data_IF_842001144541
#
_entry.id   IF_842001144541
#
_cell.length_a   1.000
_cell.length_b   1.000
_cell.length_c   1.000
_cell.angle_alpha   90.00
_cell.angle_beta   90.00
_cell.angle_gamma   90.00
#
_symmetry.space_group_name_H-M   'P 1'
#
loop_
_entity.id
_entity.type
_entity.pdbx_description
1 polymer ?
#
# COMPACT_ATOMS: atom_id res chain seq x y z
N UNK A 1 -35.76 21.75 15.81
CA UNK A 1 -33.84 21.87 15.81
C UNK A 1 -33.42 20.48 15.65
N UNK A 2 -33.37 19.71 14.66
CA UNK A 2 -32.89 18.46 14.15
C UNK A 2 -31.41 18.45 14.36
N UNK A 3 -31.01 17.74 15.06
CA UNK A 3 -29.50 17.38 15.72
C UNK A 3 -29.18 15.99 14.53
N UNK A 4 -28.46 16.70 13.44
CA UNK A 4 -27.60 16.05 12.75
C UNK A 4 -26.36 15.62 13.07
N UNK A 5 -27.02 13.93 13.72
CA UNK A 5 -25.37 13.12 14.40
C UNK A 5 -25.00 12.62 13.61
N UNK A 6 -23.61 13.55 12.74
CA UNK A 6 -22.80 12.41 11.81
C UNK A 6 -22.00 11.36 12.67
N UNK A 7 -22.86 10.24 12.67
CA UNK A 7 -22.38 8.46 13.24
C UNK A 7 -20.55 8.65 12.32
N UNK A 8 -19.89 8.42 13.31
CA UNK A 8 -18.49 8.34 12.58
C UNK A 8 -18.89 6.93 12.49
N UNK A 9 -17.82 6.45 10.74
CA UNK A 9 -18.20 5.02 10.47
C UNK A 9 -17.05 4.69 11.11
N UNK A 10 -16.82 3.27 11.47
CA UNK A 10 -16.40 2.40 12.16
C UNK A 10 -14.78 1.75 10.90
N UNK A 11 -13.70 1.93 11.52
CA UNK A 11 -12.95 1.47 10.47
C UNK A 11 -13.08 0.00 9.68
N UNK A 12 -13.98 -1.17 10.32
CA UNK A 12 -14.29 -2.10 10.20
C UNK A 12 -15.83 -1.92 9.48
N UNK A 13 -16.42 -0.92 8.72
CA UNK A 13 -17.31 -0.53 7.80
C UNK A 13 -16.84 0.18 6.79
N UNK A 14 -15.31 0.79 7.08
CA UNK A 14 -14.54 1.31 5.87
C UNK A 14 -13.59 -0.43 5.13
N UNK A 15 -13.59 -1.43 5.62
CA UNK A 15 -12.82 -2.17 5.57
C UNK A 15 -14.39 -3.10 4.48
N UNK A 16 -15.07 -3.14 5.04
CA UNK A 16 -16.33 -3.95 4.46
C UNK A 16 -16.72 -3.36 3.01
N UNK A 17 -16.39 -1.97 3.18
CA UNK A 17 -16.85 -1.28 1.89
C UNK A 17 -15.63 -1.20 0.65
N UNK A 18 -14.13 -1.30 1.44
CA UNK A 18 -12.70 -1.55 0.51
C UNK A 18 -13.19 -3.09 -0.34
N UNK A 19 -13.51 -3.69 0.53
CA UNK A 19 -13.53 -5.33 -0.23
C UNK A 19 -15.43 -5.17 -1.26
N UNK A 20 -16.45 -4.72 -0.67
CA UNK A 20 -17.47 -4.72 -1.55
C UNK A 20 -17.16 -3.99 -2.84
N UNK A 21 -16.47 -2.49 -2.96
CA UNK A 21 -16.43 -1.98 -3.43
C UNK A 21 -15.22 -2.55 -5.00
N UNK A 22 -13.93 -3.36 -4.37
CA UNK A 22 -13.41 -3.66 -5.16
C UNK A 22 -14.16 -5.09 -5.81
N UNK A 23 -15.06 -5.80 -5.30
CA UNK A 23 -15.39 -6.47 -5.74
C UNK A 23 -16.90 -6.54 -6.51
N UNK A 24 -17.21 -5.37 -6.35
CA UNK A 24 -18.35 -5.11 -6.95
C UNK A 24 -17.29 -4.11 -8.45
N UNK A 25 -16.63 -3.52 -8.41
CA UNK A 25 -15.83 -3.27 -9.67
C UNK A 25 -15.14 -4.39 -10.15
N UNK A 26 -14.72 -5.61 -9.76
CA UNK A 26 -14.30 -6.52 -10.72
C UNK A 26 -15.60 -7.12 -11.01
N UNK A 27 -16.87 -7.05 -10.37
CA UNK A 27 -18.09 -7.66 -11.45
C UNK A 27 -18.45 -7.26 -12.36
N UNK A 28 -18.12 -5.77 -12.35
CA UNK A 28 -19.03 -4.72 -13.64
C UNK A 28 -17.51 -4.87 -14.56
N UNK A 29 -16.62 -5.06 -14.47
CA UNK A 29 -15.39 -5.45 -15.67
C UNK A 29 -15.29 -7.13 -15.75
N UNK A 30 -16.16 -7.97 -16.76
CA UNK A 30 -16.02 -9.02 -17.22
C UNK A 30 -16.12 -10.10 -16.34
N UNK A 31 -17.60 -11.05 -16.22
CA UNK A 31 -17.65 -12.55 -15.63
C UNK A 31 -16.45 -13.71 -15.40
N UNK A 32 -15.43 -13.64 -15.70
CA UNK A 32 -14.40 -14.73 -16.02
C UNK A 32 -12.84 -14.64 -15.21
N UNK A 33 -12.75 -12.55 -14.75
CA UNK A 33 -11.64 -12.69 -13.65
C UNK A 33 -11.88 -12.27 -12.92
N UNK A 34 -12.00 -13.01 -11.65
CA UNK A 34 -11.57 -12.83 -10.02
C UNK A 34 -10.33 -12.02 -9.89
N UNK A 35 -10.94 -10.36 -10.03
CA UNK A 35 -10.16 -9.34 -9.26
C UNK A 35 -9.99 -9.28 -8.00
N UNK A 36 -11.10 -9.87 -6.73
CA UNK A 36 -10.84 -9.59 -5.70
C UNK A 36 -10.90 -10.97 -4.99
N UNK A 37 -9.73 -11.41 -4.73
CA UNK A 37 -9.33 -12.75 -3.90
C UNK A 37 -9.23 -12.46 -2.46
N UNK A 38 -10.60 -12.19 -2.11
CA UNK A 38 -10.84 -12.97 -0.60
C UNK A 38 -10.82 -13.67 0.02
N UNK A 39 -9.37 -14.03 0.20
CA UNK A 39 -9.06 -15.65 0.75
C UNK A 39 -9.34 -15.24 2.44
N UNK A 40 -10.61 -15.33 2.52
CA UNK A 40 -10.81 -15.77 3.89
C UNK A 40 -10.07 -17.20 4.78
N UNK A 41 -9.00 -17.24 5.29
CA UNK A 41 -8.64 -18.15 5.92
C UNK A 41 -9.05 -18.64 7.26
N UNK A 42 -10.36 -19.19 6.92
CA UNK A 42 -10.81 -19.86 8.41
C UNK A 42 -10.33 -20.92 8.90
N UNK A 43 -10.05 -20.88 10.27
CA UNK A 43 -9.72 -21.95 11.01
C UNK A 43 -8.33 -22.19 11.17
N UNK A 44 -7.64 -22.32 12.61
CA UNK A 44 -6.60 -22.81 12.81
C UNK A 44 -6.29 -24.08 12.97
N UNK A 45 -5.60 -24.85 12.02
CA UNK A 45 -4.39 -25.65 12.60
C UNK A 45 -3.38 -25.50 11.26
N UNK A 46 -1.71 -25.89 12.37
CA UNK A 46 -0.43 -26.03 11.29
C UNK A 46 -0.71 -27.07 10.23
N UNK A 47 -1.70 -27.96 9.92
CA UNK A 47 -1.42 -28.60 9.21
C UNK A 47 -3.05 -28.32 7.81
N UNK A 48 -2.06 -28.64 6.76
CA UNK A 48 -3.30 -27.66 5.71
C UNK A 48 -3.55 -26.58 4.88
N UNK A 49 -2.08 -25.64 5.32
CA UNK A 49 -1.78 -24.53 4.36
C UNK A 49 -1.33 -24.72 2.99
N UNK A 50 -1.28 -25.79 2.19
CA UNK A 50 -0.54 -25.83 1.41
C UNK A 50 -1.29 -25.35 0.15
N UNK A 51 -2.43 -25.60 0.59
CA UNK A 51 -3.37 -25.00 -0.89
C UNK A 51 -2.99 -22.89 -0.99
N UNK A 52 -3.13 -22.58 0.70
CA UNK A 52 -3.35 -21.33 0.82
C UNK A 52 -2.13 -20.86 0.32
N UNK A 53 -0.81 -21.76 0.59
CA UNK A 53 0.48 -21.25 0.18
C UNK A 53 0.66 -21.36 -1.50
N UNK A 54 -0.12 -22.52 -2.07
CA UNK A 54 0.01 -22.56 -3.80
C UNK A 54 -0.72 -21.25 -4.45
N UNK A 55 -1.53 -21.18 -3.42
CA UNK A 55 -2.61 -19.60 -4.13
C UNK A 55 -1.83 -18.84 -4.13
N UNK A 56 -1.18 -18.24 -2.74
CA UNK A 56 -0.56 -16.72 -3.04
C UNK A 56 0.64 -17.20 -3.99
N UNK A 57 1.44 -18.54 -4.14
CA UNK A 57 2.24 -18.51 -4.92
C UNK A 57 1.85 -18.30 -6.32
N UNK A 58 0.83 -18.68 -7.04
CA UNK A 58 0.33 -18.52 -7.78
C UNK A 58 0.19 -17.07 -8.06
N UNK A 59 -0.75 -16.08 -7.26
CA UNK A 59 -0.81 -15.28 -7.41
C UNK A 59 0.20 -14.42 -7.68
N UNK A 60 1.27 -14.74 -7.40
CA UNK A 60 3.07 -13.68 -7.42
C UNK A 60 3.33 -13.99 -8.70
N UNK A 61 2.91 -15.00 -9.17
CA UNK A 61 3.18 -15.57 -10.84
C UNK A 61 2.54 -14.89 -11.37
N UNK A 62 1.12 -14.93 -11.42
CA UNK A 62 0.12 -13.83 -11.93
C UNK A 62 0.86 -12.32 -12.15
N UNK A 63 1.40 -11.97 -11.24
CA UNK A 63 1.58 -10.43 -11.47
C UNK A 63 2.69 -10.18 -12.75
N UNK A 64 3.94 -11.28 -12.74
CA UNK A 64 4.65 -10.77 -13.98
C UNK A 64 3.97 -11.08 -15.17
N UNK A 65 2.94 -12.09 -15.55
CA UNK A 65 2.65 -12.25 -16.59
C UNK A 65 1.63 -11.11 -17.07
N UNK A 66 1.54 -10.03 -16.22
CA UNK A 66 0.55 -8.52 -16.64
C UNK A 66 1.63 -7.68 -17.88
N UNK A 67 2.88 -7.52 -17.37
CA UNK A 67 3.75 -6.97 -18.00
C UNK A 67 4.63 -7.88 -19.62
N UNK A 68 3.80 -8.87 -20.07
CA UNK A 68 4.60 -9.08 -21.55
C UNK A 68 3.73 -9.47 -22.29
N UNK A 69 2.59 -8.85 -22.44
CA UNK A 69 1.03 -8.71 -23.18
C UNK A 69 1.38 -7.92 -24.58
N UNK A 70 1.51 -8.16 -25.92
CA UNK A 70 1.42 -7.61 -26.64
C UNK A 70 0.47 -6.00 -26.76
N UNK A 71 1.00 -4.95 -27.34
CA UNK A 71 0.80 -3.68 -26.88
C UNK A 71 -0.64 -3.39 -27.18
N UNK A 72 -1.32 -4.34 -28.02
CA UNK A 72 -2.39 -4.42 -29.00
C UNK A 72 -3.89 -4.92 -28.09
N UNK A 73 -3.39 -5.84 -26.96
CA UNK A 73 -4.52 -6.58 -26.17
C UNK A 73 -4.64 -5.40 -25.19
N UNK A 74 -3.94 -5.02 -24.60
CA UNK A 74 -3.90 -3.60 -23.26
C UNK A 74 -5.04 -2.89 -23.16
N UNK A 75 -5.48 -2.58 -24.54
CA UNK A 75 -6.63 -1.56 -24.43
C UNK A 75 -8.37 -2.18 -24.17
N UNK A 76 -8.32 -3.62 -23.50
CA UNK A 76 -9.71 -4.17 -23.54
C UNK A 76 -9.82 -5.02 -21.81
N UNK A 77 -8.59 -4.60 -20.97
CA UNK A 77 -8.70 -5.29 -19.84
C UNK A 77 -8.49 -4.12 -18.61
N UNK A 78 -9.58 -3.17 -18.23
CA UNK A 78 -9.32 -2.23 -17.30
C UNK A 78 -8.90 -3.06 -15.97
N UNK A 79 -7.57 -3.14 -15.88
CA UNK A 79 -7.13 -3.98 -14.81
C UNK A 79 -7.18 -3.22 -13.34
N UNK A 80 -8.10 -3.77 -12.69
CA UNK A 80 -8.37 -2.99 -11.14
C UNK A 80 -7.36 -3.84 -10.37
N UNK A 81 -6.64 -3.28 -10.04
CA UNK A 81 -5.83 -3.49 -8.43
C UNK A 81 -6.25 -4.36 -7.75
N UNK A 82 -5.09 -5.62 -7.95
CA UNK A 82 -5.85 -6.98 -7.08
C UNK A 82 -5.42 -6.58 -5.41
N UNK A 83 -6.30 -7.40 -4.83
CA UNK A 83 -6.08 -7.54 -3.28
C UNK A 83 -6.21 -8.70 -2.87
N UNK A 84 -5.51 -9.02 -1.82
CA UNK A 84 -5.81 -10.07 -0.85
C UNK A 84 -5.88 -10.03 0.28
N UNK A 85 -7.42 -10.46 1.03
CA UNK A 85 -6.83 -10.08 2.40
C UNK A 85 -7.05 -11.73 3.57
N UNK A 86 -5.97 -11.39 4.39
CA UNK A 86 -6.08 -12.50 5.08
C UNK A 86 -6.68 -12.55 6.71
N UNK A 87 -7.45 -13.15 6.63
CA UNK A 87 -8.40 -13.01 8.29
C UNK A 87 -7.64 -14.31 8.97
N UNK A 88 -8.32 -13.81 10.21
CA UNK A 88 -7.96 -15.04 11.46
C UNK A 88 -7.87 -14.84 12.44
N UNK A 89 -7.85 -15.02 13.80
CA UNK A 89 -7.57 -14.97 15.24
C UNK A 89 -6.16 -14.62 15.69
N UNK A 90 -6.22 -13.92 16.45
CA UNK A 90 -4.84 -12.99 17.32
C UNK A 90 -3.74 -14.74 17.27
N UNK A 91 -2.38 -14.50 16.61
CA UNK A 91 -1.78 -15.53 16.84
C UNK A 91 -1.58 -16.48 16.11
N UNK A 92 -2.04 -17.25 15.03
CA UNK A 92 -2.76 -18.46 14.18
C UNK A 92 -1.65 -17.94 13.11
N UNK A 93 -0.31 -17.07 13.14
CA UNK A 93 0.57 -16.43 11.76
C UNK A 93 0.32 -16.52 10.62
N UNK A 94 -0.99 -15.44 10.44
CA UNK A 94 -1.30 -14.92 9.37
C UNK A 94 -0.14 -14.55 8.69
N UNK A 95 0.76 -13.09 9.22
CA UNK A 95 2.24 -12.92 9.02
C UNK A 95 3.02 -13.96 8.34
N UNK A 96 3.27 -15.24 9.06
CA UNK A 96 4.24 -16.05 8.87
C UNK A 96 3.91 -16.71 7.78
N UNK A 97 1.95 -17.40 7.44
CA UNK A 97 1.91 -17.65 5.85
C UNK A 97 1.93 -16.65 4.90
N UNK A 98 2.29 -15.33 5.03
CA UNK A 98 2.27 -14.25 4.00
C UNK A 98 3.77 -13.98 3.50
N UNK A 99 4.44 -14.72 4.38
CA UNK A 99 5.88 -14.32 4.43
C UNK A 99 6.41 -15.58 3.37
N UNK A 100 5.86 -16.85 4.09
CA UNK A 100 6.35 -17.58 3.18
C UNK A 100 5.14 -18.18 2.04
N UNK A 101 4.17 -17.36 1.60
CA UNK A 101 3.96 -17.77 0.28
C UNK A 101 3.85 -16.44 -0.31
N UNK A 102 4.53 -15.50 -0.24
CA UNK A 102 4.62 -14.41 -1.00
C UNK A 102 5.94 -13.79 -0.62
N UNK A 103 6.73 -13.60 0.57
CA UNK A 103 8.05 -12.70 1.04
C UNK A 103 8.96 -13.51 0.42
N UNK A 104 9.10 -14.87 0.89
CA UNK A 104 10.99 -15.65 1.04
C UNK A 104 9.75 -15.89 -1.06
N UNK A 105 9.43 -16.29 -1.68
CA UNK A 105 9.20 -16.36 -3.10
C UNK A 105 9.73 -15.06 -3.77
N UNK A 106 9.33 -13.78 -3.18
CA UNK A 106 9.29 -12.48 -3.70
C UNK A 106 11.20 -12.10 -3.60
N UNK A 107 11.89 -12.35 -2.76
CA UNK A 107 13.31 -12.42 -2.50
C UNK A 107 14.06 -12.83 -3.32
N UNK A 108 13.50 -14.26 -3.38
CA UNK A 108 14.07 -15.27 -4.69
C UNK A 108 13.79 -15.28 -6.07
N UNK A 109 12.97 -14.34 -6.72
CA UNK A 109 12.44 -14.54 -8.12
C UNK A 109 11.73 -12.92 -8.71
N UNK A 110 12.82 -12.21 -8.02
CA UNK A 110 13.11 -10.85 -8.76
C UNK A 110 11.70 -10.08 -8.44
N UNK A 111 10.69 -10.33 -7.66
CA UNK A 111 9.37 -9.60 -7.10
C UNK A 111 10.05 -8.58 -5.85
N UNK A 112 9.56 -7.55 -5.69
CA UNK A 112 9.92 -7.15 -4.67
C UNK A 112 8.67 -7.42 -3.39
N UNK A 113 8.88 -7.82 -2.12
CA UNK A 113 7.76 -8.01 -1.06
C UNK A 113 8.17 -6.39 0.15
N UNK A 114 7.27 -5.59 0.12
CA UNK A 114 7.12 -4.22 1.07
C UNK A 114 6.35 -4.62 1.94
N UNK A 115 6.73 -4.62 3.61
CA UNK A 115 5.70 -4.90 4.67
C UNK A 115 5.34 -3.75 5.54
N UNK A 116 4.60 -2.93 5.89
CA UNK A 116 3.90 -2.00 6.70
C UNK A 116 2.86 -2.85 7.76
N UNK A 117 3.19 -2.15 8.86
CA UNK A 117 2.30 -2.73 10.45
C UNK A 117 1.86 -1.56 11.05
N UNK A 118 1.10 -1.75 11.60
CA UNK A 118 -0.28 -0.74 12.24
C UNK A 118 0.64 -1.05 13.75
N UNK A 119 0.86 0.11 14.95
CA UNK A 119 1.24 -0.79 15.99
C UNK A 119 -0.45 -0.48 17.04
N UNK A 120 -0.06 -0.77 17.64
CA UNK A 120 -1.59 -1.61 18.70
C UNK A 120 -2.29 -0.39 18.80
N UNK A 121 -3.45 -0.15 19.47
CA UNK A 121 -4.75 0.39 19.20
C UNK A 121 -4.15 1.75 20.71
N UNK A 122 -3.54 1.23 21.25
CA UNK A 122 -3.51 2.32 22.56
C UNK A 122 -1.95 3.37 22.33
N UNK A 123 -1.40 3.15 20.76
CA UNK A 123 -0.68 4.20 20.58
C UNK A 123 -1.52 4.81 19.67
N UNK A 124 -1.93 6.45 19.45
CA UNK A 124 -1.91 7.20 18.56
C UNK A 124 -0.75 7.11 17.47
N UNK A 125 -0.93 6.53 15.81
CA UNK A 125 -0.22 6.58 15.14
C UNK A 125 -1.01 7.98 14.36
N UNK A 126 0.14 8.19 13.49
CA UNK A 126 0.38 9.44 12.25
C UNK A 126 -0.94 8.69 11.01
N UNK A 127 -1.14 9.71 10.57
CA UNK A 127 -2.24 8.38 9.57
C UNK A 127 -1.14 7.90 8.60
N UNK A 128 -1.60 7.52 7.93
CA UNK A 128 -1.24 6.67 7.14
C UNK A 128 -0.18 5.87 7.41
N UNK A 129 0.18 4.95 8.57
CA UNK A 129 1.57 5.15 9.16
C UNK A 129 1.74 3.24 8.93
N UNK A 130 1.27 2.41 8.86
CA UNK A 130 1.66 1.14 8.20
C UNK A 130 1.51 1.23 6.77
N UNK A 131 0.68 2.02 6.19
CA UNK A 131 1.53 2.33 4.30
C UNK A 131 2.81 2.90 4.44
N UNK A 132 3.26 4.20 5.04
CA UNK A 132 4.07 4.94 5.06
C UNK A 132 5.56 4.06 5.58
N UNK A 133 5.31 3.02 6.31
CA UNK A 133 6.43 2.02 7.10
C UNK A 133 6.37 0.62 5.83
N UNK A 134 5.62 0.54 4.84
CA UNK A 134 5.37 -0.36 3.66
C UNK A 134 6.31 0.38 2.59
N UNK A 135 6.02 1.67 2.85
CA UNK A 135 7.13 1.98 1.21
C UNK A 135 8.04 2.93 1.51
N UNK A 136 8.33 2.75 2.91
CA UNK A 136 9.97 3.05 3.63
C UNK A 136 10.77 1.50 3.10
N UNK A 137 10.10 0.46 2.77
CA UNK A 137 10.66 -0.44 2.89
C UNK A 137 11.04 -0.87 1.42
N UNK A 138 10.11 -0.89 0.71
CA UNK A 138 10.10 -0.33 -0.69
C UNK A 138 11.47 0.26 -1.10
N UNK A 139 11.24 1.85 -0.94
CA UNK A 139 12.26 2.91 -1.01
C UNK A 139 13.80 2.18 -0.93
N UNK A 140 13.79 1.86 1.11
CA UNK A 140 15.03 0.72 1.33
C UNK A 140 15.38 -0.15 0.05
N UNK A 141 14.62 -0.87 -0.47
CA UNK A 141 15.38 -1.62 -1.39
C UNK A 141 15.62 -1.57 -2.39
N UNK A 142 15.04 -0.79 -2.69
CA UNK A 142 15.51 0.41 -4.19
C UNK A 142 16.83 0.53 -4.25
N UNK A 143 17.45 1.52 -2.80
CA UNK A 143 18.80 1.95 -2.64
C UNK A 143 19.61 1.11 -2.63
N UNK A 144 19.26 -0.04 -1.95
CA UNK A 144 20.16 -1.22 -1.65
C UNK A 144 20.73 -2.03 -2.98
N UNK A 145 19.29 -2.02 -3.63
CA UNK A 145 19.52 -3.02 -5.36
C UNK A 145 20.38 -1.89 -6.47
N UNK A 146 20.47 -0.48 -5.71
CA UNK A 146 21.40 0.63 -6.70
C UNK A 146 22.99 -0.09 -6.30
N UNK A 147 22.89 -0.71 -4.88
CA UNK A 147 24.78 -0.72 -4.60
C UNK A 147 25.05 -1.94 -4.62
N UNK A 148 24.20 -2.64 -5.39
CA UNK A 148 24.85 -4.40 -5.66
C UNK A 148 25.29 -4.57 -7.34
N UNK A 149 24.42 -3.57 -8.19
CA UNK A 149 25.28 -2.99 -9.60
C UNK A 149 26.68 -2.32 -9.48
N UNK A 150 26.95 -1.83 -8.27
CA UNK A 150 28.29 -0.92 -8.29
C UNK A 150 29.74 -1.65 -8.16
N UNK A 151 29.14 -3.12 -8.27
CA UNK A 151 30.71 -3.78 -8.50
C UNK A 151 30.64 -4.59 -9.67
N UNK A 152 31.17 -3.94 -10.72
CA UNK A 152 31.45 -4.67 -12.16
C UNK A 152 30.59 -4.72 -13.23
N UNK A 153 30.71 -3.83 -14.43
CA UNK A 153 30.46 -3.72 -15.53
C UNK A 153 29.59 -4.07 -16.58
N UNK A 154 28.33 -2.77 -16.06
CA UNK A 154 27.61 -2.88 -17.12
C UNK A 154 27.21 -0.85 -16.79
N UNK A 155 27.52 -0.55 -17.93
CA UNK A 155 27.63 1.04 -18.09
C UNK A 155 26.38 1.95 -18.52
N UNK A 156 25.15 1.41 -17.87
CA UNK A 156 24.15 1.96 -17.77
C UNK A 156 23.59 2.54 -16.21
N UNK A 157 22.93 3.14 -16.27
CA UNK A 157 22.39 3.88 -14.90
C UNK A 157 21.31 2.82 -13.88
N UNK A 158 21.66 2.48 -13.16
CA UNK A 158 20.61 2.01 -11.97
C UNK A 158 19.41 2.33 -11.95
N UNK A 159 18.87 1.21 -11.60
CA UNK A 159 17.04 1.28 -11.20
C UNK A 159 17.14 2.58 -10.42
N UNK A 160 17.75 2.50 -9.35
CA UNK A 160 17.57 3.83 -8.23
C UNK A 160 17.47 5.08 -9.03
N UNK A 161 18.34 5.45 -9.89
CA UNK A 161 18.53 6.13 -11.13
C UNK A 161 17.48 6.57 -11.81
N UNK A 162 17.03 5.42 -12.33
CA UNK A 162 16.15 5.99 -13.62
C UNK A 162 14.70 5.74 -12.98
N UNK A 163 14.49 5.59 -11.28
CA UNK A 163 13.34 5.65 -10.96
C UNK A 163 13.32 7.13 -10.26
N UNK A 164 14.35 7.64 -9.46
CA UNK A 164 14.91 9.19 -9.49
C UNK A 164 14.20 10.04 -10.73
N UNK A 165 15.00 9.76 -11.57
CA UNK A 165 14.92 11.02 -12.58
C UNK A 165 13.79 10.58 -13.48
N UNK A 166 12.56 9.84 -13.41
CA UNK A 166 11.16 9.54 -13.66
C UNK A 166 10.29 10.56 -12.35
N UNK A 167 10.45 10.38 -11.29
CA UNK A 167 9.99 11.30 -10.66
C UNK A 167 10.57 12.78 -10.45
N UNK A 168 11.40 12.46 -11.03
CA UNK A 168 11.62 14.43 -11.30
C UNK A 168 11.15 14.86 -12.50
N UNK A 169 11.14 14.39 -13.54
CA UNK A 169 10.15 14.55 -14.94
C UNK A 169 8.99 14.72 -14.78
N UNK A 170 8.04 14.01 -13.51
CA UNK A 170 6.67 13.48 -13.44
C UNK A 170 6.02 14.39 -12.34
N UNK A 171 6.67 14.80 -11.38
CA UNK A 171 6.33 15.59 -10.07
C UNK A 171 6.79 16.88 -9.87
N UNK A 172 5.79 17.86 -9.33
CA UNK A 172 6.37 19.04 -9.56
C UNK A 172 7.26 19.50 -7.62
N UNK A 173 7.69 20.27 -7.45
CA UNK A 173 8.20 20.67 -6.18
C UNK A 173 7.25 20.45 -4.83
N UNK A 174 6.25 20.63 -5.22
CA UNK A 174 4.46 20.96 -3.94
C UNK A 174 4.23 19.55 -4.09
N UNK A 175 4.06 18.03 -5.27
CA UNK A 175 3.95 17.08 -4.57
C UNK A 175 4.95 16.31 -4.25
N UNK A 176 6.28 16.72 -4.70
CA UNK A 176 7.53 16.28 -3.76
C UNK A 176 7.63 16.15 -2.29
N UNK A 177 6.83 17.56 -2.04
CA UNK A 177 6.70 17.68 -1.04
C UNK A 177 5.85 17.16 -0.05
N UNK A 178 4.38 17.17 -0.32
CA UNK A 178 3.36 16.86 0.09
C UNK A 178 4.14 15.39 0.09
N UNK A 179 4.54 14.88 -0.59
CA UNK A 179 4.80 13.14 -0.76
C UNK A 179 5.84 12.78 0.56
N UNK A 180 6.76 13.62 0.79
CA UNK A 180 7.41 13.87 1.75
C UNK A 180 7.41 14.01 3.00
N UNK A 181 6.46 14.61 3.35
CA UNK A 181 5.36 14.91 4.73
C UNK A 181 4.60 12.97 4.98
N UNK A 182 3.91 12.59 4.01
CA UNK A 182 3.67 11.52 4.37
C UNK A 182 4.12 10.27 4.13
N UNK A 183 5.05 9.90 3.39
CA UNK A 183 6.38 9.04 3.30
C UNK A 183 7.48 9.70 3.93
N UNK A 184 7.99 9.81 4.64
CA UNK A 184 9.32 10.42 5.12
C UNK A 184 10.36 9.40 4.83
N UNK A 185 9.96 8.23 5.20
CA UNK A 185 10.97 7.16 4.71
C UNK A 185 11.21 7.21 2.78
N UNK A 186 10.34 7.85 2.25
CA UNK A 186 10.91 7.90 0.76
C UNK A 186 11.51 9.09 0.35
N UNK A 187 12.00 9.77 1.43
CA UNK A 187 12.31 10.90 0.89
C UNK A 187 14.06 11.27 0.05
N UNK A 188 14.79 9.97 0.61
CA UNK A 188 16.11 10.20 -0.49
C UNK A 188 15.61 9.56 -1.68
N UNK A 189 14.36 8.62 -2.19
CA UNK A 189 13.93 8.36 -3.57
C UNK A 189 13.23 9.62 -4.24
N UNK A 190 13.13 10.52 -3.43
CA UNK A 190 11.87 11.68 -3.86
C UNK A 190 13.31 12.50 -4.00
N UNK A 191 14.84 12.57 -4.12
CA UNK A 191 15.44 13.00 -4.38
C UNK A 191 16.25 14.37 -3.39
N UNK A 192 17.07 15.29 -3.41
CA UNK A 192 17.72 16.23 -1.96
C UNK A 192 16.67 17.42 -1.85
N UNK A 193 17.20 17.61 -0.32
CA UNK A 193 15.88 18.80 -0.19
C UNK A 193 16.63 20.70 -0.82
N UNK A 194 15.38 21.23 -1.02
CA UNK A 194 15.50 22.57 -1.07
C UNK A 194 15.36 23.19 0.72
N UNK A 195 16.18 23.82 1.07
CA UNK A 195 16.08 24.24 2.74
C UNK A 195 14.53 24.90 2.74
N UNK A 196 14.20 24.80 3.56
CA UNK A 196 13.19 26.28 4.22
C UNK A 196 12.21 25.24 5.22
N UNK A 197 11.48 24.45 5.37
CA UNK A 197 10.20 23.57 6.24
C UNK A 197 11.10 22.78 7.47
N UNK A 198 10.80 22.74 8.48
CA UNK A 198 10.76 21.65 9.70
C UNK A 198 10.53 20.06 9.27
N UNK A 199 10.28 19.63 7.78
CA UNK A 199 9.43 18.24 7.75
C UNK A 199 9.93 17.04 8.65
N UNK A 200 8.87 16.37 9.10
CA UNK A 200 9.22 15.22 9.74
C UNK A 200 10.07 14.47 8.87
N UNK A 201 11.00 13.94 10.18
CA UNK A 201 12.05 13.56 8.70
C UNK A 201 11.73 11.22 9.82
N UNK A 202 10.45 10.92 10.19
CA UNK A 202 9.98 9.70 10.83
C UNK A 202 8.40 9.92 11.13
N UNK A 203 7.98 8.77 10.82
CA UNK A 203 6.81 8.06 11.16
C UNK A 203 6.14 8.92 12.75
N UNK A 204 7.15 8.64 13.49
CA UNK A 204 7.37 9.32 14.70
C UNK A 204 6.98 10.62 15.28
N UNK A 205 7.53 11.58 14.00
CA UNK A 205 7.65 13.01 14.06
C UNK A 205 6.49 13.18 13.49
N UNK A 206 5.78 12.97 12.52
CA UNK A 206 4.38 12.89 11.89
C UNK A 206 3.23 12.76 13.27
N UNK A 207 3.39 11.38 14.04
CA UNK A 207 2.58 11.29 14.87
C UNK A 207 2.40 12.17 15.82
N UNK A 208 3.85 12.47 16.04
CA UNK A 208 3.85 13.70 17.48
C UNK A 208 3.25 14.64 17.26
N UNK A 209 3.23 15.50 15.82
CA UNK A 209 2.38 16.81 15.39
C UNK A 209 0.91 16.22 15.36
N UNK A 210 0.94 15.30 15.15
CA UNK A 210 -0.49 15.03 15.39
C UNK A 210 -1.24 14.77 16.63
N UNK A 211 0.04 15.12 17.98
CA UNK A 211 -0.68 14.75 18.97
C UNK A 211 -0.26 16.01 19.98
N UNK A 212 -0.27 16.83 19.33
CA UNK A 212 0.02 18.76 20.03
C UNK A 212 -1.47 19.21 20.28
N UNK A 213 -1.71 19.17 21.41
CA UNK A 213 -2.56 20.41 22.12
C UNK A 213 -3.14 21.88 21.61
N UNK A 214 -3.68 22.67 21.75
CA UNK A 214 -4.22 23.83 21.47
C UNK A 214 -3.10 25.25 21.08
N UNK A 215 -1.76 24.72 21.44
CA UNK A 215 -1.17 25.63 21.58
C UNK A 215 0.62 25.47 21.07
N UNK A 216 0.51 24.50 20.31
CA UNK A 216 1.32 24.64 18.95
C UNK A 216 1.47 25.36 18.37
N UNK A 217 2.55 26.44 18.21
CA UNK A 217 2.71 27.40 17.11
C UNK A 217 2.55 26.81 15.62
N UNK A 218 2.74 25.62 15.30
CA UNK A 218 2.18 24.79 13.67
C UNK A 218 0.73 24.65 13.84
N UNK A 219 -0.22 25.58 14.63
CA UNK A 219 -1.64 25.04 14.59
C UNK A 219 -2.25 25.37 13.21
N UNK A 220 -1.89 25.33 12.21
CA UNK A 220 -2.46 25.64 10.53
C UNK A 220 -1.75 24.83 8.92
N UNK A 221 -1.14 24.10 9.79
CA UNK A 221 -0.81 22.69 8.74
C UNK A 221 -2.01 21.78 8.65
N UNK A 222 -2.91 22.30 8.02
CA UNK A 222 -3.58 21.44 7.26
C UNK A 222 -3.09 20.38 6.33
N UNK A 223 -2.66 19.48 7.19
CA UNK A 223 -1.39 18.77 6.39
C UNK A 223 -1.80 17.86 5.41
N UNK A 224 -2.72 17.32 5.48
CA UNK A 224 -4.06 16.70 4.39
C UNK A 224 -4.60 17.33 3.45
N UNK A 225 -5.19 18.51 3.97
CA UNK A 225 -5.81 19.64 3.20
C UNK A 225 -7.14 19.73 3.33
N UNK A 226 -8.11 20.42 2.75
CA UNK A 226 -9.18 20.29 2.31
C UNK A 226 -9.42 18.63 1.53
N UNK A 227 -10.65 18.48 0.92
CA UNK A 227 -10.97 17.11 0.39
C UNK A 227 -9.72 17.67 -0.88
N UNK A 228 -9.41 18.47 -1.66
CA UNK A 228 -9.05 18.57 -2.62
C UNK A 228 -7.35 18.12 -2.40
N UNK A 229 -6.50 18.81 -1.47
CA UNK A 229 -5.40 18.04 -1.15
C UNK A 229 -4.98 16.89 -0.48
N UNK A 230 -6.01 16.17 -0.23
CA UNK A 230 -6.44 14.50 -0.57
C UNK A 230 -6.30 14.20 -1.65
N UNK A 231 -7.15 14.46 -2.43
CA UNK A 231 -6.94 13.75 -4.01
C UNK A 231 -5.22 14.01 -4.36
N UNK A 232 -5.12 15.12 -4.39
CA UNK A 232 -3.49 15.61 -4.78
C UNK A 232 -2.84 14.28 -4.29
N UNK A 233 -2.19 14.45 -2.89
CA UNK A 233 -1.82 13.18 -2.32
C UNK A 233 -2.45 11.66 -2.85
N UNK A 234 -3.68 11.75 -3.05
CA UNK A 234 -3.58 9.84 -3.66
C UNK A 234 -3.19 10.43 -4.98
N UNK A 235 -3.60 10.94 -5.62
CA UNK A 235 -2.72 10.88 -6.94
C UNK A 235 -1.58 11.04 -7.01
N UNK A 236 -0.96 11.45 -6.35
CA UNK A 236 0.91 11.85 -6.35
C UNK A 236 1.88 10.00 -5.48
N UNK A 237 0.73 9.52 -5.07
CA UNK A 237 0.98 8.22 -4.65
C UNK A 237 1.12 7.37 -5.73
N UNK A 238 -0.12 7.41 -5.84
CA UNK A 238 -0.41 6.05 -7.07
C UNK A 238 0.45 6.39 -8.12
N UNK A 239 0.61 7.62 -8.68
CA UNK A 239 2.09 8.16 -9.99
C UNK A 239 3.05 7.35 -9.33
N UNK A 240 3.32 7.89 -7.87
CA UNK A 240 4.59 7.14 -7.15
C UNK A 240 5.08 5.77 -7.61
N UNK A 241 3.58 5.05 -7.12
CA UNK A 241 3.68 3.37 -7.05
C UNK A 241 3.48 3.00 -8.43
N UNK A 242 2.81 3.87 -9.54
CA UNK A 242 3.08 3.59 -10.61
C UNK A 242 4.49 3.48 -11.43
N UNK A 243 5.16 4.66 -11.00
CA UNK A 243 6.70 4.39 -11.56
C UNK A 243 7.35 3.30 -11.02
N UNK A 244 7.56 3.35 -9.67
CA UNK A 244 7.62 2.09 -9.17
C UNK A 244 7.72 0.66 -9.48
N UNK A 245 6.40 0.08 -10.02
CA UNK A 245 6.11 -1.01 -10.11
C UNK A 245 6.21 -1.19 -11.85
N UNK A 246 6.36 0.19 -12.67
CA UNK A 246 6.77 -0.51 -14.02
C UNK A 246 8.31 -0.67 -14.03
N UNK A 247 9.15 -0.44 -13.33
CA UNK A 247 10.42 -1.39 -13.03
C UNK A 247 10.66 -2.27 -12.40
N UNK A 248 9.95 -2.70 -12.12
CA UNK A 248 10.11 -4.13 -11.59
C UNK A 248 9.04 -5.51 -11.98
N UNK A 249 9.46 -7.14 -11.76
CA UNK A 249 8.34 -7.59 -12.40
C UNK A 249 6.65 -7.60 -11.54
N UNK A 250 7.31 -7.30 -10.36
CA UNK A 250 5.98 -7.26 -9.60
C UNK A 250 6.41 -6.62 -8.02
N UNK A 251 5.28 -5.60 -7.74
CA UNK A 251 5.43 -5.54 -6.16
C UNK A 251 4.44 -6.12 -5.24
N UNK A 252 4.98 -6.67 -4.46
CA UNK A 252 3.55 -6.97 -3.22
C UNK A 252 4.04 -5.94 -2.16
N UNK A 253 2.80 -5.90 -1.84
CA UNK A 253 2.42 -4.45 -0.58
C UNK A 253 2.11 -4.95 0.71
N UNK A 254 2.57 -5.47 1.96
CA UNK A 254 1.90 -6.63 2.78
C UNK A 254 1.30 -5.41 3.86
N UNK A 255 0.25 -5.18 4.29
CA UNK A 255 -0.32 -4.22 5.39
C UNK A 255 -0.82 -5.34 6.27
N UNK A 256 0.07 -5.48 7.78
CA UNK A 256 -0.58 -6.05 9.18
C UNK A 256 -1.26 -5.44 10.00
N UNK A 257 -2.21 -6.03 10.53
CA UNK A 257 -3.45 -5.52 12.12
C UNK A 257 -4.17 -4.42 10.96
N UNK A 258 -4.82 -4.49 9.79
CA UNK A 258 -5.67 -3.71 9.10
C UNK A 258 -6.63 -3.32 10.00
N UNK A 259 -6.89 -4.72 11.18
CA UNK A 259 -7.99 -3.76 11.81
C UNK A 259 -7.71 -2.92 12.97
N UNK A 260 -6.57 -2.24 12.87
CA UNK A 260 -6.03 -0.87 13.60
C UNK A 260 -6.03 0.03 12.62
N UNK A 261 -6.15 0.12 10.98
CA UNK A 261 -6.01 1.00 9.98
C UNK A 261 -6.77 2.17 10.54
N UNK A 262 -6.56 3.41 9.90
CA UNK A 262 -6.75 4.76 10.24
C UNK A 262 -7.58 4.86 8.99
N UNK A 263 -8.42 5.99 8.43
CA UNK A 263 -9.58 6.34 7.78
C UNK A 263 -8.73 6.63 5.91
N UNK A 264 -7.87 7.13 6.56
CA UNK A 264 -7.25 7.90 5.28
C UNK A 264 -6.31 6.49 4.51
N UNK A 265 -5.57 5.70 5.63
CA UNK A 265 -5.21 4.04 4.70
C UNK A 265 -6.02 3.49 3.90
N UNK A 266 -7.58 3.66 4.63
CA UNK A 266 -8.30 2.30 3.51
C UNK A 266 -8.78 3.60 2.33
N UNK A 267 -8.92 4.94 2.37
CA UNK A 267 -9.33 5.52 1.12
C UNK A 267 -8.39 5.72 0.19
N UNK A 268 -6.94 5.51 1.02
CA UNK A 268 -5.87 5.76 -0.40
C UNK A 268 -6.09 3.77 -0.45
N UNK A 269 -6.01 2.96 -0.10
CA UNK A 269 -5.79 1.71 -0.28
C UNK A 269 -7.43 1.57 -1.85
N UNK A 270 -8.27 2.30 -1.06
CA UNK A 270 -9.64 2.21 -2.27
C UNK A 270 -9.27 3.22 -3.76
N UNK A 271 -8.45 4.33 -3.38
CA UNK A 271 -7.86 4.81 -4.56
C UNK A 271 -6.86 4.19 -5.53
N UNK A 272 -5.84 3.44 -4.83
CA UNK A 272 -4.88 2.53 -5.41
C UNK A 272 -5.68 1.46 -6.22
N UNK A 273 -6.36 0.96 -5.51
CA UNK A 273 -7.41 -0.76 -6.55
C UNK A 273 -8.10 0.02 -7.34
N UNK A 274 -8.62 0.87 -7.08
CA UNK A 274 -9.86 1.81 -8.49
C UNK A 274 -8.59 2.35 -9.70
N UNK A 275 -7.43 2.05 -9.13
CA UNK A 275 -6.46 3.10 -10.50
C UNK A 275 -5.85 1.47 -11.08
N UNK A 276 -6.39 1.48 -12.16
CA UNK A 276 -5.94 0.32 -12.89
C UNK A 276 -4.44 0.72 -13.86
N UNK A 277 -4.08 1.82 -13.85
CA UNK A 277 -2.81 2.07 -14.40
C UNK A 277 -1.23 1.65 -13.65
N UNK A 278 -1.62 1.14 -12.74
CA UNK A 278 -0.73 0.75 -11.70
C UNK A 278 -0.37 -0.61 -11.97
N UNK A 279 1.17 -0.84 -13.16
CA UNK A 279 1.29 -2.38 -12.87
C UNK A 279 1.68 -3.43 -12.14
N UNK A 280 1.50 -4.66 -12.12
CA UNK A 280 2.02 -5.51 -11.48
C UNK A 280 2.15 -5.40 -9.75
N UNK A 281 1.14 -4.83 -9.43
CA UNK A 281 0.58 -4.46 -7.97
C UNK A 281 0.01 -5.39 -7.10
N UNK A 282 0.39 -6.27 -6.01
CA UNK A 282 -0.52 -6.70 -5.49
C UNK A 282 -0.92 -6.19 -4.01
N UNK A 283 -1.68 -6.04 -3.84
CA UNK A 283 -1.52 -5.64 -1.82
C UNK A 283 -2.22 -6.84 -1.22
N UNK A 284 -1.80 -6.82 -0.20
CA UNK A 284 -2.04 -8.16 0.56
C UNK A 284 -2.58 -7.35 1.85
N UNK A 285 -3.81 -7.44 2.93
CA UNK A 285 -3.94 -7.34 4.05
C UNK A 285 -4.03 -8.52 4.93
N UNK A 286 -3.80 -8.24 6.06
CA UNK A 286 -4.31 -9.07 7.59
C UNK A 286 -4.87 -8.17 8.47
N UNK A 287 -6.05 -9.21 9.34
CA UNK A 287 -6.58 -8.91 9.89
C UNK A 287 -7.12 -9.73 10.74
N UNK A 288 -7.60 -8.96 12.35
CA UNK A 288 -8.15 -9.81 13.13
C UNK A 288 -9.82 -10.28 13.04
N UNK A 289 -10.45 -11.55 12.93
CA UNK A 289 -11.44 -11.56 12.55
C UNK A 289 -12.92 -11.08 13.71
N UNK A 290 -11.90 -11.63 15.15
CA UNK A 290 -12.30 -10.66 16.60
C UNK A 290 -12.18 -9.28 16.58
N UNK A 291 -11.67 -8.71 15.81
CA UNK A 291 -11.42 -7.50 16.22
C UNK A 291 -12.42 -6.32 15.73
N UNK A 292 -13.16 -7.33 14.33
CA UNK A 292 -13.93 -6.68 13.11
C UNK A 292 -15.27 -7.25 13.21
N UNK A 293 -16.28 -5.98 14.03
CA UNK A 293 -17.69 -6.56 14.22
C UNK A 293 -18.06 -7.33 12.61
N UNK A 294 -19.26 -8.22 12.93
CA UNK A 294 -19.48 -9.12 12.11
C UNK A 294 -20.60 -8.67 10.68
N UNK A 295 -20.24 -7.31 10.34
CA UNK A 295 -20.32 -7.02 8.82
C UNK A 295 -19.82 -7.36 7.90
N UNK A 296 -18.89 -7.80 8.24
CA UNK A 296 -18.05 -8.79 6.93
C UNK A 296 -18.80 -10.10 6.23
N UNK A 297 -19.58 -10.67 6.84
CA UNK A 297 -20.42 -11.66 6.88
C UNK A 297 -21.50 -12.15 5.81
N UNK A 298 -21.60 -10.91 5.33
CA UNK A 298 -23.48 -10.55 4.20
C UNK A 298 -22.49 -10.35 2.85
N UNK A 299 -21.69 -11.36 2.55
CA UNK A 299 -20.92 -11.42 1.40
C UNK A 299 -21.12 -12.74 0.78
#
# INVERSE_FOLDING_TARGET
MSSNSSRRRSSTQDLADIVITAAESSHNINRESNNVAQLRISNMQLHGRDDDIKLLRSKLRELAKKGDGDEEDAIKSHNVGEMILVSGTSGTGKSALIQKGLGDPAANHGYIFASGKFEDKLHSHGPLSAFSNAMTCLAKYIAVEHNKKGGLSSGGPSISTLIRNKIQNEFDEEDVEQLRRVLPGCAELLGARRSSIICPSSQADVAALYRGGPDSRLGSLNLLGGKESISRMHYAVRRLLKIVCSHFKGVVLFIDDLQWSDTATLDLLKSILLDGEIPSLLIVGAYREDEVPDCLFLI
#
